data_IF_950814270052
#
_entry.id   IF_950814270052
#
_cell.length_a   1.000
_cell.length_b   1.000
_cell.length_c   1.000
_cell.angle_alpha   90.00
_cell.angle_beta   90.00
_cell.angle_gamma   90.00
#
_symmetry.space_group_name_H-M   'P 1'
#
loop_
_entity.id
_entity.type
_entity.pdbx_description
1 polymer ?
#
# COMPACT_ATOMS: atom_id res chain seq x y z
N UNK A 1 20.26 -25.14 -5.79
CA UNK A 1 20.49 -23.64 -4.74
C UNK A 1 20.66 -23.88 -3.61
N UNK A 2 21.75 -23.33 -3.32
CA UNK A 2 22.24 -23.68 -1.76
C UNK A 2 21.27 -22.63 -0.67
N UNK A 3 21.58 -21.55 -1.15
CA UNK A 3 21.01 -20.27 -0.13
C UNK A 3 19.91 -19.36 -0.80
N UNK A 4 18.68 -19.25 0.32
CA UNK A 4 17.66 -18.09 -0.83
C UNK A 4 17.72 -16.93 0.66
N UNK A 5 17.70 -15.57 0.02
CA UNK A 5 17.35 -14.79 0.40
C UNK A 5 15.62 -14.28 0.29
N UNK A 6 15.10 -13.64 1.31
CA UNK A 6 13.48 -13.29 0.93
C UNK A 6 13.77 -12.17 2.08
N UNK A 7 13.20 -11.25 0.95
CA UNK A 7 13.01 -9.56 0.89
C UNK A 7 11.35 -9.21 1.32
N UNK A 8 11.16 -8.84 2.25
CA UNK A 8 10.07 -8.86 2.49
C UNK A 8 9.97 -7.20 3.63
N UNK A 9 8.39 -6.57 3.70
CA UNK A 9 8.17 -6.00 4.91
C UNK A 9 8.00 -6.63 6.13
N UNK A 10 8.40 -5.86 7.16
CA UNK A 10 9.21 -6.04 8.45
C UNK A 10 8.74 -7.32 9.20
N UNK A 11 6.82 -7.07 9.50
CA UNK A 11 6.12 -7.93 9.88
C UNK A 11 5.67 -9.15 8.95
N UNK A 12 5.81 -8.78 8.17
CA UNK A 12 6.05 -10.25 7.15
C UNK A 12 7.49 -11.04 6.91
N UNK A 13 8.16 -10.27 7.16
CA UNK A 13 9.52 -11.09 7.42
C UNK A 13 9.66 -11.37 8.93
N UNK A 14 9.09 -11.19 9.68
CA UNK A 14 9.22 -11.59 11.09
C UNK A 14 8.32 -12.71 11.86
N UNK A 15 7.11 -12.62 11.01
CA UNK A 15 5.60 -13.38 11.66
C UNK A 15 5.07 -14.37 10.53
N UNK A 16 4.93 -13.94 8.97
CA UNK A 16 4.11 -14.50 8.17
C UNK A 16 5.04 -15.54 7.54
N UNK A 17 6.10 -14.97 6.88
CA UNK A 17 6.97 -15.95 6.30
C UNK A 17 7.48 -17.51 7.32
N UNK A 18 8.03 -17.23 7.95
CA UNK A 18 8.40 -18.24 9.11
C UNK A 18 7.06 -19.00 9.64
N UNK A 19 5.57 -18.69 9.80
CA UNK A 19 4.89 -19.11 9.93
C UNK A 19 4.53 -20.16 8.85
N UNK A 20 4.32 -19.52 7.49
CA UNK A 20 3.99 -20.33 6.25
C UNK A 20 5.11 -21.47 6.27
N UNK A 21 6.35 -20.94 6.23
CA UNK A 21 7.60 -22.04 5.98
C UNK A 21 7.24 -23.63 7.05
N UNK A 22 7.03 -23.45 8.30
CA UNK A 22 6.02 -24.19 8.92
C UNK A 22 5.25 -25.16 8.62
N UNK A 23 3.93 -24.10 7.87
CA UNK A 23 2.47 -24.86 7.43
C UNK A 23 2.49 -25.74 6.28
N UNK A 24 3.75 -25.50 5.61
CA UNK A 24 3.88 -26.37 4.41
C UNK A 24 4.70 -27.10 4.56
N UNK A 25 4.43 -28.82 4.11
CA UNK A 25 4.85 -30.00 3.96
C UNK A 25 6.13 -30.09 3.58
N UNK A 26 6.36 -29.70 1.86
CA UNK A 26 7.29 -29.62 1.41
C UNK A 26 8.37 -28.49 1.60
N UNK A 27 8.16 -27.97 2.52
CA UNK A 27 9.22 -26.95 3.35
C UNK A 27 9.41 -26.71 4.52
N UNK A 28 8.55 -27.68 5.45
CA UNK A 28 8.55 -27.01 6.94
C UNK A 28 9.94 -27.72 7.01
N UNK A 29 10.74 -28.84 6.32
CA UNK A 29 12.39 -29.06 6.56
C UNK A 29 12.94 -28.17 6.84
N UNK A 30 13.11 -27.05 5.82
CA UNK A 30 13.75 -25.88 5.23
C UNK A 30 14.54 -25.20 6.70
N UNK A 31 15.36 -25.30 7.10
CA UNK A 31 15.86 -24.44 7.87
C UNK A 31 16.15 -22.74 7.69
N UNK A 32 15.80 -21.87 8.30
CA UNK A 32 15.38 -20.83 8.35
C UNK A 32 16.11 -19.93 8.81
N UNK A 33 16.42 -18.44 9.14
CA UNK A 33 16.81 -17.68 9.84
C UNK A 33 16.51 -16.10 9.66
N UNK A 34 15.54 -15.24 10.40
CA UNK A 34 14.99 -13.73 10.61
C UNK A 34 15.93 -12.87 11.02
N UNK A 35 16.58 -11.95 10.21
CA UNK A 35 17.54 -11.13 9.91
C UNK A 35 17.00 -9.64 10.50
N UNK A 36 16.30 -9.58 11.67
CA UNK A 36 15.60 -8.55 11.80
C UNK A 36 16.14 -8.01 13.14
N UNK A 37 15.69 -7.08 13.80
CA UNK A 37 16.13 -6.75 15.09
C UNK A 37 17.29 -5.52 15.00
N UNK A 38 18.32 -5.56 16.00
CA UNK A 38 19.50 -4.82 16.24
C UNK A 38 20.57 -5.42 15.01
N UNK A 39 21.34 -4.75 14.55
CA UNK A 39 22.66 -4.98 14.05
C UNK A 39 23.59 -6.60 14.52
N UNK A 40 23.44 -6.81 15.47
CA UNK A 40 24.34 -8.04 15.84
C UNK A 40 23.22 -9.10 15.94
N UNK A 41 21.97 -9.12 15.90
CA UNK A 41 20.68 -9.71 15.81
C UNK A 41 20.95 -10.66 14.40
N UNK A 42 21.27 -9.51 13.42
CA UNK A 42 20.87 -9.35 11.59
C UNK A 42 22.06 -10.43 11.70
N UNK A 43 23.37 -9.95 11.87
CA UNK A 43 24.68 -10.26 11.96
C UNK A 43 24.62 -12.21 12.16
N UNK A 44 24.43 -12.54 13.23
CA UNK A 44 23.76 -13.62 13.58
C UNK A 44 23.17 -14.21 12.63
N UNK A 45 21.97 -14.14 12.19
CA UNK A 45 20.96 -14.51 11.56
C UNK A 45 21.30 -15.20 10.30
N UNK A 46 22.43 -13.68 9.41
CA UNK A 46 22.89 -13.97 7.98
C UNK A 46 23.68 -14.26 8.39
N UNK A 47 24.74 -14.96 9.06
CA UNK A 47 26.23 -15.53 9.23
C UNK A 47 25.77 -17.13 9.77
N UNK A 48 24.63 -17.60 10.27
CA UNK A 48 24.38 -18.71 9.84
C UNK A 48 24.19 -19.65 8.67
N UNK A 49 25.45 -19.98 8.46
CA UNK A 49 25.59 -21.48 7.56
C UNK A 49 24.79 -22.31 7.30
N UNK A 50 23.93 -22.74 8.04
CA UNK A 50 22.91 -23.75 8.28
C UNK A 50 21.90 -23.51 8.06
N UNK A 51 21.66 -22.10 7.55
CA UNK A 51 20.49 -21.54 7.77
C UNK A 51 20.26 -21.79 5.55
N UNK A 52 19.22 -22.45 4.83
CA UNK A 52 18.88 -22.06 3.81
C UNK A 52 17.93 -21.27 3.08
N UNK A 53 17.47 -20.79 4.24
CA UNK A 53 16.27 -19.72 4.07
C UNK A 53 17.03 -18.19 4.94
N UNK A 54 17.15 -17.42 4.73
CA UNK A 54 17.17 -15.64 4.98
C UNK A 54 16.74 -15.19 4.71
N UNK A 55 15.78 -14.83 6.12
CA UNK A 55 14.52 -13.76 5.54
C UNK A 55 15.04 -12.27 6.53
N UNK A 56 14.67 -11.22 5.56
CA UNK A 56 14.87 -10.07 6.10
C UNK A 56 14.37 -8.51 5.36
N UNK A 57 14.36 -7.61 6.44
CA UNK A 57 13.01 -6.87 6.57
C UNK A 57 14.03 -5.74 4.81
N UNK A 58 12.80 -5.63 4.05
CA UNK A 58 13.18 -4.93 3.12
C UNK A 58 13.87 -3.61 3.21
N UNK A 59 13.76 -2.60 4.39
CA UNK A 59 14.63 -1.75 4.89
C UNK A 59 16.01 -1.87 5.25
N UNK A 60 16.29 -2.83 5.31
CA UNK A 60 17.65 -3.23 5.86
C UNK A 60 18.57 -3.94 4.27
N UNK A 61 17.89 -4.03 3.01
CA UNK A 61 18.60 -4.41 2.20
C UNK A 61 20.14 -3.97 1.50
N UNK A 62 19.95 -2.42 2.33
CA UNK A 62 20.65 -1.65 1.58
C UNK A 62 22.01 -1.73 2.40
N UNK A 63 22.10 -1.85 3.98
CA UNK A 63 22.47 -2.23 4.92
C UNK A 63 23.58 -3.40 4.88
N UNK A 64 22.26 -4.98 4.44
CA UNK A 64 23.00 -5.95 3.93
C UNK A 64 23.91 -5.76 2.67
N UNK A 65 23.35 -5.30 1.64
CA UNK A 65 24.59 -4.88 0.46
C UNK A 65 26.04 -4.46 1.22
N UNK A 66 25.72 -3.44 2.08
CA UNK A 66 27.31 -2.58 2.75
C UNK A 66 28.01 -3.64 3.46
N UNK A 67 27.38 -3.81 4.27
CA UNK A 67 27.74 -4.82 5.54
C UNK A 67 28.33 -6.34 5.76
N UNK A 68 28.07 -6.98 5.26
CA UNK A 68 27.84 -8.42 4.69
C UNK A 68 28.11 -8.76 3.60
N UNK A 69 29.04 -10.15 3.37
CA UNK A 69 29.38 -10.88 2.40
C UNK A 69 27.86 -11.36 1.57
N UNK A 70 27.90 -11.20 0.48
CA UNK A 70 26.26 -11.73 -0.57
C UNK A 70 26.75 -13.42 -0.81
N UNK A 71 26.12 -13.90 -0.13
CA UNK A 71 26.24 -15.43 -0.88
C UNK A 71 24.73 -16.20 -1.18
N UNK A 72 23.71 -15.54 -1.26
CA UNK A 72 22.59 -15.84 -1.86
C UNK A 72 22.63 -16.33 -3.51
N UNK A 73 21.92 -17.75 -3.69
CA UNK A 73 21.95 -17.82 -5.07
C UNK A 73 20.72 -17.69 -5.40
N UNK A 74 19.83 -17.19 -5.01
CA UNK A 74 18.55 -16.92 -5.13
C UNK A 74 17.83 -15.64 -4.29
N UNK A 75 17.12 -15.28 -4.79
CA UNK A 75 16.30 -13.86 -4.04
C UNK A 75 14.88 -13.96 -4.40
N UNK A 76 14.38 -14.13 -3.60
CA UNK A 76 12.32 -13.80 -3.50
C UNK A 76 12.49 -12.54 -3.04
N UNK A 77 11.68 -11.43 -3.62
CA UNK A 77 11.50 -10.14 -3.39
C UNK A 77 9.53 -9.92 -3.02
N UNK A 78 9.07 -10.11 -2.02
CA UNK A 78 7.74 -9.78 -1.50
C UNK A 78 7.77 -8.58 -1.12
N UNK A 79 6.55 -7.99 -1.80
CA UNK A 79 5.67 -6.74 -1.97
C UNK A 79 6.94 -6.43 -3.05
N UNK A 80 7.28 -6.47 -3.94
CA UNK A 80 7.98 -6.11 -5.26
C UNK A 80 8.11 -4.56 -6.02
N UNK A 81 6.50 -3.98 -5.49
CA UNK A 81 6.04 -2.86 -5.75
C UNK A 81 7.06 -1.82 -5.00
N UNK A 82 7.54 -2.25 -3.82
CA UNK A 82 8.09 -1.28 -2.73
C UNK A 82 9.48 -1.21 -3.38
N UNK A 83 10.32 -1.58 -4.54
CA UNK A 83 10.95 -1.54 -5.45
C UNK A 83 11.09 -0.19 -6.95
N UNK A 84 10.09 0.46 -6.92
CA UNK A 84 9.29 0.48 -7.91
C UNK A 84 10.07 2.56 -8.11
N UNK A 85 10.57 2.95 -6.93
CA UNK A 85 11.51 3.74 -6.72
C UNK A 85 13.02 4.04 -7.10
N UNK A 86 13.23 4.20 -8.41
CA UNK A 86 14.51 3.90 -8.85
C UNK A 86 15.63 4.44 -8.10
N UNK A 87 15.43 5.54 -7.40
CA UNK A 87 16.29 6.39 -6.55
C UNK A 87 16.56 6.50 -5.29
N UNK A 88 15.71 4.77 -4.67
CA UNK A 88 16.08 4.85 -3.29
C UNK A 88 17.15 3.98 -2.90
N UNK A 89 17.71 4.23 -2.12
CA UNK A 89 18.92 2.95 -1.58
C UNK A 89 18.70 1.82 -2.13
N UNK A 90 17.45 0.82 -1.84
CA UNK A 90 17.46 -0.53 -1.60
C UNK A 90 17.35 -0.72 -3.27
N UNK A 91 16.53 0.29 -4.13
CA UNK A 91 16.77 -0.10 -5.56
C UNK A 91 18.05 -0.04 -6.27
N UNK A 92 18.95 -0.13 -5.67
CA UNK A 92 20.52 0.60 -6.25
C UNK A 92 21.19 -0.58 -5.62
N UNK A 93 20.52 -0.53 -4.64
CA UNK A 93 21.46 -1.70 -3.46
C UNK A 93 21.10 -3.60 -4.34
N UNK A 94 19.68 -3.26 -4.51
CA UNK A 94 19.75 -5.09 -5.63
C UNK A 94 20.13 -4.58 -6.57
N UNK A 95 20.01 -3.70 -7.52
CA UNK A 95 20.74 -3.51 -8.94
C UNK A 95 22.29 -4.02 -8.60
N UNK A 96 23.05 -3.37 -7.46
CA UNK A 96 24.35 -4.01 -7.41
C UNK A 96 24.21 -5.42 -7.39
N UNK A 97 23.43 -6.01 -6.62
CA UNK A 97 23.68 -7.57 -6.48
C UNK A 97 23.54 -8.08 -7.31
N UNK A 98 22.24 -7.81 -7.96
CA UNK A 98 21.82 -8.52 -9.25
C UNK A 98 22.32 -9.40 -9.73
N UNK A 99 23.59 -9.50 -10.24
CA UNK A 99 24.76 -9.96 -10.99
C UNK A 99 25.33 -10.91 -10.34
N UNK A 100 25.08 -11.23 -9.02
CA UNK A 100 25.87 -12.70 -8.28
C UNK A 100 24.10 -13.49 -7.80
N UNK A 101 23.60 -13.11 -8.39
CA UNK A 101 21.86 -13.44 -8.26
C UNK A 101 21.90 -14.25 -9.47
N UNK A 102 21.44 -16.23 -9.14
CA UNK A 102 21.08 -16.84 -10.15
C UNK A 102 19.36 -17.09 -10.60
N UNK A 103 19.24 -16.95 -9.60
CA UNK A 103 17.23 -16.60 -9.54
C UNK A 103 16.48 -15.35 -9.29
N UNK A 104 15.50 -14.77 -9.37
CA UNK A 104 15.42 -13.49 -8.85
C UNK A 104 13.39 -13.67 -9.10
N UNK A 105 13.06 -13.70 -7.92
CA UNK A 105 11.37 -14.01 -8.32
C UNK A 105 11.03 -12.54 -7.26
N UNK A 106 10.20 -11.81 -8.03
CA UNK A 106 9.56 -10.80 -7.23
C UNK A 106 8.06 -10.74 -7.40
N UNK A 107 6.92 -11.08 -6.28
CA UNK A 107 5.56 -11.20 -5.92
C UNK A 107 5.22 -9.38 -5.36
N UNK A 108 3.94 -9.79 -6.16
CA UNK A 108 3.31 -8.31 -5.67
C UNK A 108 1.71 -8.47 -6.26
N UNK A 109 0.99 -7.75 -5.01
CA UNK A 109 -0.14 -7.70 -5.78
C UNK A 109 -0.54 -6.27 -6.59
N UNK A 110 0.20 -5.58 -6.68
CA UNK A 110 -0.06 -4.05 -6.93
C UNK A 110 0.82 -3.16 -7.93
N UNK A 111 1.20 -4.34 -8.78
CA UNK A 111 2.63 -3.69 -10.06
C UNK A 111 2.97 -2.96 -9.96
N UNK A 112 1.55 -1.84 -10.65
CA UNK A 112 1.20 -0.25 -11.51
C UNK A 112 0.64 0.59 -10.67
N UNK A 113 0.89 0.35 -9.46
CA UNK A 113 -0.66 1.57 -8.65
C UNK A 113 -0.50 2.51 -8.80
N UNK A 114 0.27 3.34 -9.24
CA UNK A 114 0.44 4.98 -9.88
C UNK A 114 1.25 4.86 -11.54
N UNK A 115 0.67 3.97 -12.09
CA UNK A 115 0.65 3.84 -13.70
C UNK A 115 1.65 2.76 -14.32
N UNK A 116 1.93 2.84 -15.48
CA UNK A 116 3.20 2.40 -16.13
C UNK A 116 4.73 2.47 -15.71
N UNK A 117 4.55 3.69 -15.20
CA UNK A 117 6.14 3.95 -15.27
C UNK A 117 6.65 3.39 -13.60
N UNK A 118 5.63 2.77 -13.00
CA UNK A 118 6.36 2.03 -12.16
C UNK A 118 7.00 0.66 -12.78
N UNK A 119 6.64 0.18 -13.43
CA UNK A 119 7.05 -1.14 -13.99
C UNK A 119 8.50 -1.19 -14.05
N UNK A 120 9.02 0.05 -14.48
CA UNK A 120 10.57 0.06 -15.26
C UNK A 120 11.53 -0.33 -13.83
N UNK A 121 11.38 0.04 -13.27
CA UNK A 121 12.11 -0.54 -12.02
C UNK A 121 12.09 -1.54 -11.58
N UNK A 122 11.28 -1.86 -11.18
CA UNK A 122 10.86 -3.64 -10.91
C UNK A 122 11.89 -4.69 -12.13
N UNK A 123 10.84 -4.43 -12.90
CA UNK A 123 11.74 -5.34 -14.25
C UNK A 123 12.98 -4.79 -14.53
N UNK A 124 13.95 -3.95 -14.27
CA UNK A 124 15.21 -3.61 -14.20
C UNK A 124 15.87 -4.98 -13.22
N UNK A 125 14.97 -4.70 -12.00
CA UNK A 125 15.83 -5.97 -10.93
C UNK A 125 15.32 -7.09 -11.39
N UNK A 126 14.56 -7.55 -11.70
CA UNK A 126 13.84 -8.89 -12.82
C UNK A 126 15.14 -9.53 -13.57
N UNK A 127 15.54 -8.99 -14.70
CA UNK A 127 15.81 -9.24 -15.86
C UNK A 127 16.81 -7.87 -16.65
N UNK A 128 17.22 -7.34 -15.85
CA UNK A 128 18.92 -6.31 -16.06
C UNK A 128 18.05 -5.16 -16.70
N UNK A 129 16.23 -4.86 -17.06
CA UNK A 129 16.08 -3.88 -17.86
C UNK A 129 16.17 -4.54 -19.58
N UNK A 130 16.29 -5.73 -20.17
CA UNK A 130 16.16 -6.80 -21.06
C UNK A 130 14.75 -5.98 -22.02
N UNK A 131 13.49 -6.38 -20.94
CA UNK A 131 12.49 -6.36 -21.52
C UNK A 131 12.13 -4.15 -22.04
N UNK A 132 11.96 -3.89 -20.67
CA UNK A 132 11.73 -2.53 -20.55
C UNK A 132 13.16 -1.39 -20.77
N UNK A 133 13.90 -1.54 -21.04
CA UNK A 133 15.72 -0.66 -21.53
C UNK A 133 16.36 -0.88 -20.02
N UNK A 134 17.49 -0.43 -20.44
CA UNK A 134 18.42 -0.57 -19.41
C UNK A 134 18.35 0.89 -18.78
N UNK A 135 18.05 2.12 -18.92
CA UNK A 135 18.13 3.00 -18.71
C UNK A 135 16.04 3.83 -18.03
N UNK A 136 16.09 4.17 -17.55
CA UNK A 136 14.89 4.90 -17.45
C UNK A 136 15.00 5.89 -18.07
N UNK A 137 15.55 6.62 -18.85
CA UNK A 137 15.74 7.72 -19.80
C UNK A 137 14.69 7.16 -20.86
N UNK A 138 15.46 6.12 -21.87
CA UNK A 138 15.08 4.91 -22.83
C UNK A 138 13.73 4.89 -22.33
N UNK A 139 13.31 4.54 -21.56
CA UNK A 139 11.92 3.84 -21.33
C UNK A 139 10.71 4.95 -21.37
N UNK A 140 11.16 6.17 -21.03
CA UNK A 140 10.37 7.42 -20.53
C UNK A 140 10.68 7.60 -22.28
N UNK A 141 11.21 7.54 -22.98
CA UNK A 141 11.34 8.23 -24.41
C UNK A 141 10.18 7.13 -25.42
N UNK A 142 10.64 5.86 -25.36
CA UNK A 142 9.92 5.09 -25.86
C UNK A 142 8.39 5.60 -25.49
N UNK A 143 8.03 5.31 -24.11
CA UNK A 143 6.80 4.87 -24.27
C UNK A 143 5.94 6.34 -23.06
N UNK A 144 6.71 7.43 -23.47
CA UNK A 144 6.00 8.16 -22.46
C UNK A 144 5.92 9.46 -23.28
N UNK A 145 4.97 10.69 -23.11
CA UNK A 145 5.17 11.92 -23.22
C UNK A 145 5.51 13.18 -21.95
N UNK A 146 5.94 13.51 -21.76
CA UNK A 146 6.09 14.92 -20.86
C UNK A 146 5.02 15.50 -21.06
N UNK A 147 4.06 15.55 -19.37
CA UNK A 147 2.59 16.38 -19.43
C UNK A 147 3.04 17.40 -18.38
N UNK A 148 3.69 17.14 -17.01
CA UNK A 148 3.71 18.63 -16.19
C UNK A 148 4.99 18.96 -16.45
N UNK A 149 5.56 20.29 -16.76
CA UNK A 149 6.88 20.79 -17.27
C UNK A 149 6.69 22.08 -16.25
N UNK A 150 7.89 22.31 -16.07
CA UNK A 150 8.54 23.74 -15.61
C UNK A 150 9.78 23.80 -16.47
N UNK A 151 9.92 25.00 -17.45
CA UNK A 151 11.35 25.25 -18.09
C UNK A 151 11.45 23.40 -19.01
N UNK A 152 12.96 23.03 -17.86
CA UNK A 152 13.34 21.76 -18.50
C UNK A 152 13.41 20.79 -17.63
N UNK A 153 12.38 20.89 -16.45
CA UNK A 153 12.03 20.00 -15.44
C UNK A 153 10.56 19.27 -15.52
N UNK A 154 10.54 18.08 -15.99
CA UNK A 154 9.36 17.42 -16.28
C UNK A 154 9.08 17.17 -14.64
N UNK A 155 7.81 17.06 -13.88
CA UNK A 155 7.42 16.49 -13.47
C UNK A 155 6.76 15.81 -13.23
N UNK A 156 5.73 15.03 -14.14
CA UNK A 156 4.88 14.21 -15.03
C UNK A 156 4.75 13.46 -16.00
N UNK A 157 4.84 12.04 -16.41
CA UNK A 157 5.17 12.09 -17.64
C UNK A 157 3.60 11.25 -17.97
N UNK A 158 3.03 10.86 -19.08
CA UNK A 158 1.60 10.40 -19.50
C UNK A 158 2.40 9.52 -21.00
N UNK A 159 1.73 8.15 -20.38
CA UNK A 159 1.73 7.18 -21.84
C UNK A 159 1.40 7.38 -23.19
N UNK A 160 1.74 6.56 -23.79
CA UNK A 160 1.32 7.08 -25.61
C UNK A 160 0.36 5.87 -25.68
N UNK A 161 -0.78 6.47 -26.75
CA UNK A 161 -1.76 5.25 -26.91
C UNK A 161 -1.01 3.79 -27.01
N UNK A 162 -0.02 3.36 -27.70
CA UNK A 162 0.86 2.29 -27.57
C UNK A 162 1.49 1.54 -26.37
N UNK A 163 1.39 2.34 -25.44
CA UNK A 163 2.49 1.97 -24.64
C UNK A 163 2.49 1.01 -23.97
N UNK A 164 0.68 0.50 -23.00
CA UNK A 164 0.50 -0.04 -22.62
C UNK A 164 0.62 -1.60 -23.28
N UNK A 165 -0.02 -1.41 -24.22
CA UNK A 165 0.40 -3.09 -25.19
C UNK A 165 1.46 -3.40 -25.50
N UNK A 166 2.50 -2.56 -25.44
CA UNK A 166 3.58 -2.83 -26.03
C UNK A 166 4.63 -3.64 -24.75
N UNK A 167 4.20 -2.99 -23.61
CA UNK A 167 4.77 -2.94 -22.33
C UNK A 167 4.27 -4.52 -21.86
N UNK A 168 3.05 -4.75 -21.98
CA UNK A 168 2.26 -6.01 -21.70
C UNK A 168 2.88 -6.87 -22.25
N UNK A 169 2.81 -6.81 -23.54
CA UNK A 169 3.39 -8.06 -24.55
C UNK A 169 5.00 -8.07 -24.43
N UNK A 170 6.32 -7.01 -23.69
CA UNK A 170 7.04 -7.57 -23.37
C UNK A 170 7.50 -8.12 -22.35
N UNK A 171 6.74 -7.82 -21.60
CA UNK A 171 6.82 -8.63 -20.09
C UNK A 171 6.40 -9.97 -19.52
N UNK A 172 5.29 -10.29 -20.78
CA UNK A 172 4.20 -11.50 -20.86
C UNK A 172 4.96 -12.88 -19.94
N UNK A 173 6.09 -13.29 -21.30
CA UNK A 173 7.23 -13.91 -20.87
C UNK A 173 7.69 -14.45 -20.13
N UNK A 174 7.57 -13.70 -18.88
CA UNK A 174 8.25 -13.54 -17.20
C UNK A 174 7.53 -13.04 -16.07
N UNK A 175 5.75 -13.31 -16.60
CA UNK A 175 5.14 -12.30 -15.82
C UNK A 175 3.88 -13.91 -15.77
N UNK A 176 3.45 -14.16 -14.31
CA UNK A 176 2.38 -14.67 -13.98
C UNK A 176 1.30 -13.93 -13.25
N UNK A 177 0.32 -13.80 -13.58
CA UNK A 177 -0.87 -13.18 -13.13
C UNK A 177 -2.11 -14.29 -12.78
N UNK A 178 -2.35 -14.12 -11.36
CA UNK A 178 -3.28 -15.06 -10.68
C UNK A 178 -4.23 -13.67 -10.08
N UNK A 179 -5.57 -14.23 -10.46
CA UNK A 179 -6.33 -13.14 -9.40
C UNK A 179 -6.65 -14.32 -8.60
N UNK A 180 -7.52 -13.81 -7.37
CA UNK A 180 -7.90 -15.08 -6.31
C UNK A 180 -9.50 -15.36 -6.77
N UNK A 181 -10.15 -14.03 -7.25
CA UNK A 181 -11.58 -14.56 -7.86
C UNK A 181 -11.59 -15.21 -8.51
N UNK A 182 -10.83 -15.61 -9.20
CA UNK A 182 -10.56 -16.56 -10.81
C UNK A 182 -10.21 -18.04 -10.10
N UNK A 183 -9.66 -18.09 -8.82
CA UNK A 183 -9.39 -20.07 -8.35
C UNK A 183 -9.61 -19.78 -6.69
N UNK A 184 -9.89 -18.87 -6.26
CA UNK A 184 -10.37 -18.81 -4.66
C UNK A 184 -12.13 -18.90 -4.62
N UNK A 185 -12.25 -19.47 -3.37
CA UNK A 185 -14.18 -18.71 -2.87
C UNK A 185 -13.91 -17.16 -2.22
N UNK A 186 -13.95 -16.69 -3.05
CA UNK A 186 -13.88 -15.37 -2.39
C UNK A 186 -15.46 -14.88 -1.98
N UNK A 187 -15.71 -14.01 -0.94
CA UNK A 187 -16.78 -13.44 -0.96
C UNK A 187 -17.46 -12.71 -1.54
N UNK A 188 -19.05 -12.42 -1.65
CA UNK A 188 -19.44 -11.08 -2.36
C UNK A 188 -18.79 -9.66 -1.66
N UNK A 189 -18.14 -9.14 -3.00
CA UNK A 189 -17.85 -7.67 -2.18
C UNK A 189 -18.99 -6.17 -2.36
N UNK A 190 -19.40 -5.56 -1.59
CA UNK A 190 -20.02 -4.98 -1.40
C UNK A 190 -19.36 -3.48 -0.77
N UNK A 191 -19.58 -2.46 -1.75
CA UNK A 191 -19.34 -1.05 -1.23
C UNK A 191 -20.19 -0.23 -1.46
N UNK A 192 -20.08 0.42 -0.36
CA UNK A 192 -21.10 1.83 -0.03
C UNK A 192 -20.49 3.05 -0.05
N UNK A 193 -21.17 3.69 -0.20
CA UNK A 193 -20.40 5.13 0.29
C UNK A 193 -21.47 6.07 0.89
N UNK A 194 -20.81 6.90 1.97
CA UNK A 194 -21.93 7.24 3.06
C UNK A 194 -21.55 9.10 2.66
N UNK A 195 -22.36 9.38 1.96
CA UNK A 195 -22.29 10.95 2.07
C UNK A 195 -22.72 11.77 3.37
N UNK A 196 -21.56 12.48 3.63
CA UNK A 196 -21.61 13.00 4.50
C UNK A 196 -21.76 15.19 4.51
N UNK A 197 -22.61 16.37 4.73
CA UNK A 197 -22.53 17.61 4.55
C UNK A 197 -22.16 18.38 5.65
N UNK A 198 -21.12 18.97 5.17
CA UNK A 198 -20.92 20.48 5.92
C UNK A 198 -21.84 21.56 6.07
N UNK A 199 -21.98 22.30 7.08
CA UNK A 199 -22.99 23.30 7.50
C UNK A 199 -22.44 24.53 5.91
N UNK A 200 -23.36 25.82 6.20
CA UNK A 200 -22.92 26.71 4.77
C UNK A 200 -21.00 27.30 5.98
N UNK A 201 -21.50 27.43 7.19
CA UNK A 201 -20.31 27.94 8.16
C UNK A 201 -19.25 27.06 7.60
N UNK A 202 -18.90 25.36 8.00
CA UNK A 202 -17.69 25.15 7.81
C UNK A 202 -17.44 24.67 6.32
N UNK A 203 -18.29 24.86 5.56
CA UNK A 203 -17.67 25.38 3.76
C UNK A 203 -17.22 26.00 4.02
N UNK A 204 -17.62 27.60 4.27
CA UNK A 204 -17.14 28.36 4.18
C UNK A 204 -15.61 28.48 4.71
N UNK A 205 -15.27 28.13 5.46
CA UNK A 205 -13.81 27.78 6.26
C UNK A 205 -13.08 27.07 5.29
N UNK A 206 -13.58 25.55 5.02
CA UNK A 206 -12.87 24.82 3.73
C UNK A 206 -12.52 25.42 2.74
N UNK A 207 -13.01 26.49 2.16
CA UNK A 207 -13.21 26.80 0.67
C UNK A 207 -12.32 27.77 0.94
N UNK A 208 -11.99 28.87 1.88
CA UNK A 208 -11.45 29.90 2.45
C UNK A 208 -10.19 29.81 2.30
N UNK A 209 -9.56 28.24 2.65
CA UNK A 209 -8.48 27.37 3.10
C UNK A 209 -8.18 26.89 1.85
N UNK A 210 -8.71 26.60 1.39
CA UNK A 210 -8.19 26.28 -0.53
C UNK A 210 -7.83 27.13 -1.38
N UNK A 211 -8.95 28.41 -1.13
CA UNK A 211 -8.50 29.90 -1.94
C UNK A 211 -7.50 30.73 -1.75
N UNK A 212 -7.29 30.60 0.24
CA UNK A 212 -6.05 31.38 0.31
C UNK A 212 -4.78 30.56 -0.14
N UNK A 213 -4.38 29.57 -0.02
CA UNK A 213 -3.49 28.48 -0.21
C UNK A 213 -3.39 28.16 -1.83
N UNK A 214 -3.62 28.99 -2.43
CA UNK A 214 -3.75 28.87 -3.79
C UNK A 214 -3.54 30.25 -4.35
N UNK A 215 -4.11 31.66 -3.49
CA UNK A 215 -3.38 33.12 -3.43
C UNK A 215 -1.91 33.12 -2.69
N UNK A 216 -1.71 32.89 -1.91
CA UNK A 216 0.00 32.81 -1.40
C UNK A 216 1.04 32.31 -2.20
N UNK A 217 0.72 31.17 -3.64
CA UNK A 217 1.78 31.47 -4.26
C UNK A 217 2.32 31.85 -5.16
N UNK A 218 3.61 32.61 -4.78
CA UNK A 218 4.30 33.52 -5.66
C UNK A 218 4.02 33.01 -7.40
N UNK A 219 3.65 34.08 -8.45
CA UNK A 219 3.37 33.61 -9.66
C UNK A 219 2.68 32.99 -10.66
N UNK A 220 1.84 32.56 -9.78
CA UNK A 220 0.51 31.34 -9.75
C UNK A 220 0.98 29.94 -10.47
N UNK A 221 2.63 29.79 -9.98
CA UNK A 221 3.15 28.52 -10.33
C UNK A 221 2.80 27.67 -8.83
N UNK A 222 1.64 26.61 -9.33
CA UNK A 222 0.92 25.56 -8.05
C UNK A 222 2.71 24.79 -8.26
N UNK A 223 3.41 24.63 -7.50
CA UNK A 223 4.57 23.83 -6.82
C UNK A 223 4.28 22.11 -6.51
N UNK A 224 5.02 21.05 -6.87
CA UNK A 224 4.18 19.93 -6.38
C UNK A 224 4.46 19.57 -4.97
N UNK A 225 5.44 20.31 -4.34
CA UNK A 225 5.58 20.53 -2.56
C UNK A 225 4.15 21.50 -1.91
N UNK A 226 3.86 22.58 -2.78
CA UNK A 226 2.81 23.49 -2.14
C UNK A 226 1.24 22.32 -2.24
N UNK A 227 1.17 21.73 -3.83
CA UNK A 227 0.01 21.19 -4.06
C UNK A 227 -0.02 20.34 -3.04
N UNK A 228 0.89 19.38 -2.90
CA UNK A 228 0.56 18.12 -1.92
C UNK A 228 0.16 18.70 -0.41
N UNK A 229 1.22 19.88 -0.28
CA UNK A 229 0.47 20.49 1.48
C UNK A 229 -0.78 21.01 1.21
N UNK A 230 -1.22 21.62 0.60
CA UNK A 230 -2.62 21.60 0.26
C UNK A 230 -3.98 20.80 0.17
N UNK A 231 -3.60 19.69 -0.38
CA UNK A 231 -4.58 18.34 -0.38
C UNK A 231 -4.13 18.08 0.85
N UNK A 232 -3.36 17.80 1.38
CA UNK A 232 -2.96 17.21 2.85
C UNK A 232 -3.76 18.07 3.92
N UNK A 233 -4.07 19.28 3.76
CA UNK A 233 -4.46 19.90 4.65
C UNK A 233 -6.34 19.71 4.62
N UNK A 234 -6.64 19.95 3.37
CA UNK A 234 -8.09 19.83 2.60
C UNK A 234 -8.38 18.34 2.91
N UNK A 235 -7.71 17.29 3.40
CA UNK A 235 -8.11 15.94 3.58
C UNK A 235 -8.33 15.80 5.19
N UNK A 236 -7.61 16.84 6.03
CA UNK A 236 -7.52 17.11 7.25
C UNK A 236 -9.07 17.59 7.43
N UNK A 237 -9.14 18.84 6.64
CA UNK A 237 -10.53 19.24 6.97
C UNK A 237 -11.72 18.72 6.89
N UNK A 238 -11.99 17.98 5.18
CA UNK A 238 -12.69 16.33 5.05
C UNK A 238 -13.08 15.68 6.14
N UNK A 239 -11.92 15.35 7.14
CA UNK A 239 -12.32 14.71 8.33
C UNK A 239 -12.67 15.20 9.84
N UNK A 240 -12.49 16.81 9.48
CA UNK A 240 -13.16 17.51 10.29
C UNK A 240 -12.73 17.92 11.65
N UNK A 241 -11.00 17.80 11.20
CA UNK A 241 -9.80 18.50 11.96
C UNK A 241 -8.74 18.91 10.93
N UNK A 242 -8.31 19.91 11.68
CA UNK A 242 -6.73 20.45 10.67
C UNK A 242 -5.53 20.55 12.19
N UNK A 243 -4.86 20.53 11.58
CA UNK A 243 -3.33 21.26 12.30
C UNK A 243 -3.10 22.13 12.09
N UNK A 244 -3.12 23.40 13.31
CA UNK A 244 -1.85 24.59 12.76
C UNK A 244 -0.52 24.81 12.38
N UNK A 245 -0.07 26.05 12.99
CA UNK A 245 1.32 25.69 12.58
C UNK A 245 2.20 25.26 13.39
N UNK A 246 1.31 25.24 14.53
CA UNK A 246 2.06 24.93 16.15
C UNK A 246 1.80 23.24 16.33
N UNK A 247 1.24 22.53 15.62
CA UNK A 247 0.63 21.51 15.17
C UNK A 247 -0.79 21.06 16.75
N UNK A 248 -1.17 21.81 17.41
CA UNK A 248 -2.48 22.02 17.64
C UNK A 248 -3.47 21.76 16.92
N UNK A 249 -4.80 20.61 17.08
CA UNK A 249 -5.13 20.25 16.73
C UNK A 249 -7.01 21.44 16.72
N UNK A 250 -7.12 21.67 15.49
CA UNK A 250 -8.32 22.37 15.61
C UNK A 250 -10.04 21.47 14.76
N UNK A 251 -10.73 21.96 15.44
CA UNK A 251 -12.38 21.12 15.43
C UNK A 251 -12.41 21.92 14.62
N UNK A 252 -13.06 21.43 13.13
CA UNK A 252 -13.60 22.40 12.16
C UNK A 252 -15.13 21.13 12.31
N UNK A 253 -15.53 20.28 12.09
CA UNK A 253 -17.13 19.66 12.19
C UNK A 253 -16.58 17.95 12.73
N UNK A 254 -17.78 17.42 12.90
CA UNK A 254 -18.03 16.55 13.73
C UNK A 254 -18.92 15.24 12.42
N UNK A 255 -18.93 16.08 11.26
CA UNK A 255 -19.99 14.98 9.82
C UNK A 255 -19.65 13.55 9.81
N UNK A 256 -18.01 13.45 9.91
CA UNK A 256 -17.91 11.92 9.65
C UNK A 256 -18.12 10.73 10.86
N UNK A 257 -17.63 11.85 12.24
CA UNK A 257 -18.03 11.28 13.58
C UNK A 257 -19.25 10.88 13.98
N UNK A 258 -20.13 11.74 13.40
CA UNK A 258 -22.07 11.17 13.05
C UNK A 258 -22.10 9.92 12.77
N UNK A 259 -21.82 10.25 11.18
CA UNK A 259 -21.86 9.46 10.30
C UNK A 259 -21.57 7.49 10.82
N UNK A 260 -20.43 7.78 11.55
CA UNK A 260 -19.59 6.64 12.28
C UNK A 260 -20.06 6.11 13.47
N UNK A 261 -20.99 7.05 14.40
CA UNK A 261 -21.85 6.65 15.46
C UNK A 261 -22.98 5.79 14.54
N UNK A 262 -23.80 6.24 13.93
CA UNK A 262 -25.12 5.60 12.63
C UNK A 262 -24.64 4.11 12.49
N UNK A 263 -23.20 3.77 11.87
CA UNK A 263 -22.97 2.89 11.38
C UNK A 263 -22.52 1.37 12.54
N UNK A 264 -21.97 2.62 13.50
CA UNK A 264 -21.69 1.44 14.88
C UNK A 264 -22.91 1.01 15.21
N UNK A 265 -23.94 1.98 15.36
CA UNK A 265 -25.07 1.78 15.97
C UNK A 265 -25.88 0.24 15.08
N UNK A 266 -25.96 0.65 13.53
CA UNK A 266 -26.28 0.09 12.67
C UNK A 266 -26.07 -1.04 12.69
N UNK A 267 -24.52 -1.52 13.20
CA UNK A 267 -24.23 -2.69 13.08
C UNK A 267 -24.19 -3.78 14.64
N UNK A 268 -25.16 -3.42 15.23
CA UNK A 268 -25.73 -3.54 16.06
C UNK A 268 -25.00 -4.85 16.98
N UNK A 269 -23.77 -4.75 17.38
CA UNK A 269 -22.80 -5.74 17.62
C UNK A 269 -22.17 -6.40 17.14
N UNK A 270 -22.05 -6.26 15.63
CA UNK A 270 -21.14 -6.88 14.38
C UNK A 270 -20.19 -6.35 14.71
N UNK A 271 -18.85 -6.68 15.06
CA UNK A 271 -17.57 -6.31 14.91
C UNK A 271 -17.28 -5.24 13.90
N UNK A 272 -16.44 -4.14 14.09
CA UNK A 272 -16.32 -3.34 12.73
C UNK A 272 -15.29 -2.94 12.98
N UNK A 273 -14.28 -2.84 11.73
CA UNK A 273 -12.80 -2.36 11.25
C UNK A 273 -13.18 -0.93 10.50
N UNK A 274 -12.11 0.24 11.45
CA UNK A 274 -12.33 1.26 11.10
C UNK A 274 -11.13 1.56 10.30
N UNK A 275 -10.63 2.14 9.09
CA UNK A 275 -9.56 2.82 8.55
C UNK A 275 -9.52 3.96 8.98
N UNK A 276 -8.47 4.43 9.61
CA UNK A 276 -8.41 5.87 9.55
C UNK A 276 -6.57 6.60 9.24
N UNK A 277 -6.93 7.72 8.68
CA UNK A 277 -5.75 8.54 8.09
C UNK A 277 -5.01 9.63 8.77
N UNK A 278 -5.84 10.27 9.49
CA UNK A 278 -4.06 10.98 10.76
C UNK A 278 -4.45 10.59 11.94
N UNK A 279 -3.31 11.20 12.85
CA UNK A 279 -3.49 10.80 14.50
C UNK A 279 -5.11 11.72 15.02
N UNK A 280 -5.01 12.65 14.41
CA UNK A 280 -6.49 13.33 15.09
C UNK A 280 -7.99 12.80 14.58
N UNK A 281 -7.81 11.77 13.63
CA UNK A 281 -9.05 11.32 13.39
C UNK A 281 -9.09 10.06 14.60
N UNK A 282 -8.04 9.44 14.90
CA UNK A 282 -7.49 8.16 16.08
C UNK A 282 -8.58 9.35 16.99
N UNK A 283 -7.51 10.14 17.20
CA UNK A 283 -7.78 10.79 18.60
C UNK A 283 -9.37 11.28 18.70
N UNK A 284 -9.83 11.33 17.72
CA UNK A 284 -11.32 12.40 17.73
C UNK A 284 -12.70 10.63 17.52
N UNK A 285 -11.95 9.54 17.17
CA UNK A 285 -12.56 8.12 16.95
C UNK A 285 -12.41 7.51 18.53
N UNK A 286 -11.70 7.87 18.99
CA UNK A 286 -11.46 6.90 20.50
C UNK A 286 -11.90 7.88 21.34
N UNK A 287 -12.18 9.47 21.09
CA UNK A 287 -12.71 10.17 22.14
C UNK A 287 -13.76 10.23 22.44
N UNK A 288 -14.81 9.64 21.25
CA UNK A 288 -16.03 9.19 21.31
C UNK A 288 -16.51 7.80 21.34
N UNK A 289 -16.03 7.16 20.95
CA UNK A 289 -16.21 5.92 21.03
C UNK A 289 -14.93 4.49 21.61
N UNK A 290 -16.01 3.40 22.16
CA UNK A 290 -14.71 2.81 22.53
C UNK A 290 -14.14 1.95 21.74
N UNK A 291 -13.02 1.86 21.34
CA UNK A 291 -12.48 1.55 20.42
C UNK A 291 -10.70 0.45 20.59
N UNK A 292 -10.69 0.07 19.70
CA UNK A 292 -9.09 -0.61 20.45
C UNK A 292 -8.29 -0.97 18.64
N UNK A 293 -6.97 0.23 18.79
CA UNK A 293 -5.93 0.42 17.63
C UNK A 293 -5.46 -1.00 17.55
N UNK A 294 -5.43 -1.78 15.95
CA UNK A 294 -4.57 -3.08 16.32
C UNK A 294 -3.06 -2.88 15.79
N UNK A 295 -2.48 -2.90 16.74
CA UNK A 295 -1.05 -2.82 16.67
C UNK A 295 -0.17 -4.23 17.21
N UNK A 296 -1.02 -4.73 17.75
CA UNK A 296 -0.22 -6.33 18.22
C UNK A 296 -0.46 -7.70 18.01
N UNK A 297 0.61 -8.72 17.80
CA UNK A 297 0.05 -10.02 18.21
C UNK A 297 -1.67 -10.34 18.41
N UNK A 298 -1.15 -9.64 19.55
CA UNK A 298 -2.42 -10.02 20.60
C UNK A 298 -3.61 -9.05 20.14
N UNK A 299 -3.69 -8.05 19.48
CA UNK A 299 -4.61 -7.00 19.50
C UNK A 299 -5.20 -8.20 17.72
N UNK A 300 -4.19 -8.45 17.09
CA UNK A 300 -4.71 -9.14 15.95
C UNK A 300 -5.86 -11.04 16.59
N UNK A 301 -5.06 -11.80 17.42
CA UNK A 301 -5.78 -13.01 18.16
C UNK A 301 -7.23 -12.27 19.04
N UNK A 302 -7.13 -10.89 19.86
CA UNK A 302 -8.20 -10.65 20.48
C UNK A 302 -9.39 -10.57 19.43
N UNK A 303 -9.11 -9.93 18.40
CA UNK A 303 -10.18 -9.07 17.16
C UNK A 303 -10.60 -10.10 16.04
N UNK A 304 -9.84 -11.51 15.97
CA UNK A 304 -10.19 -12.58 15.60
C UNK A 304 -10.48 -13.64 16.38
N UNK A 305 -10.73 -13.18 17.57
CA UNK A 305 -11.60 -14.40 18.43
C UNK A 305 -12.95 -13.59 18.90
N UNK A 306 -12.97 -12.33 18.39
CA UNK A 306 -14.43 -11.71 18.37
C UNK A 306 -14.36 -10.74 20.24
N UNK A 307 -13.46 -10.95 20.47
CA UNK A 307 -13.21 -9.65 21.77
C UNK A 307 -13.09 -8.34 21.57
N UNK A 308 -12.73 -7.83 20.51
CA UNK A 308 -12.89 -6.06 19.83
C UNK A 308 -14.18 -5.92 19.13
N UNK A 309 -15.38 -5.59 19.81
CA UNK A 309 -16.24 -5.12 18.85
C UNK A 309 -16.05 -4.31 17.73
N UNK A 310 -15.28 -2.71 17.93
CA UNK A 310 -14.76 -1.40 17.09
C UNK A 310 -13.78 -1.50 17.24
N UNK A 311 -13.11 -2.01 16.09
CA UNK A 311 -11.12 -1.98 16.25
C UNK A 311 -10.98 -0.75 14.99
N UNK A 312 -9.91 -0.18 15.28
CA UNK A 312 -9.02 1.09 14.58
C UNK A 312 -8.13 0.39 13.78
N UNK A 313 -7.74 1.35 12.51
CA UNK A 313 -6.51 0.61 11.89
C UNK A 313 -5.94 1.70 10.99
N UNK A 314 -4.52 1.99 10.95
CA UNK A 314 -3.68 2.51 10.34
C UNK A 314 -3.84 1.82 9.05
N UNK A 315 -3.89 2.56 7.58
CA UNK A 315 -3.83 1.68 6.14
C UNK A 315 -2.12 1.45 6.41
N UNK A 316 -0.67 2.00 6.20
CA UNK A 316 0.43 1.91 6.39
C UNK A 316 0.92 0.78 7.38
N UNK A 317 -0.59 0.12 8.17
CA UNK A 317 0.24 -0.94 9.15
C UNK A 317 -0.41 -1.93 9.12
N UNK A 318 -1.70 -1.49 8.10
CA UNK A 318 -2.58 -2.91 7.64
C UNK A 318 -2.08 -3.63 6.13
N UNK A 319 -1.14 -3.00 6.04
CA UNK A 319 -0.43 -3.14 4.51
C UNK A 319 0.41 -4.29 4.87
N UNK A 320 0.82 -4.95 5.38
CA UNK A 320 1.81 -6.24 5.60
C UNK A 320 1.17 -7.29 6.58
N UNK A 321 0.84 -8.20 6.02
CA UNK A 321 0.43 -9.76 6.34
C UNK A 321 -0.18 -9.89 7.70
N UNK A 322 -1.46 -9.03 7.94
CA UNK A 322 -2.39 -9.07 8.97
C UNK A 322 -3.55 -9.88 8.53
N UNK A 323 -4.00 -10.96 9.08
CA UNK A 323 -4.59 -11.88 9.07
C UNK A 323 -6.09 -11.50 9.56
N UNK A 324 -6.82 -10.55 9.27
CA UNK A 324 -7.86 -10.17 10.40
C UNK A 324 -9.72 -10.36 9.92
N UNK A 325 -9.68 -11.19 8.61
CA UNK A 325 -10.93 -11.91 7.87
C UNK A 325 -11.61 -12.68 9.14
N UNK A 326 -11.30 -13.71 10.12
CA UNK A 326 -12.33 -14.03 11.09
C UNK A 326 -12.91 -13.39 12.29
N UNK A 327 -12.08 -11.66 12.62
CA UNK A 327 -12.72 -11.31 13.79
C UNK A 327 -14.12 -10.37 12.83
N UNK A 328 -14.35 -10.31 11.69
CA UNK A 328 -15.15 -9.36 11.13
C UNK A 328 -15.49 -9.43 9.46
N UNK A 329 -16.26 -8.87 8.82
CA UNK A 329 -16.57 -8.57 7.51
C UNK A 329 -16.88 -7.06 7.02
N UNK A 330 -17.19 -6.74 7.92
CA UNK A 330 -17.33 -4.99 7.50
C UNK A 330 -16.19 -3.94 7.65
N UNK A 331 -15.36 -3.28 7.06
CA UNK A 331 -14.55 -2.03 6.83
C UNK A 331 -14.83 -0.64 6.63
N UNK A 332 -14.95 0.11 7.18
CA UNK A 332 -15.18 1.65 7.66
C UNK A 332 -14.12 2.59 7.15
N UNK A 333 -14.24 3.32 5.49
CA UNK A 333 -13.39 4.59 5.74
C UNK A 333 -13.42 5.00 6.44
N UNK A 334 -13.25 5.96 7.17
CA UNK A 334 -13.19 7.53 7.88
C UNK A 334 -12.31 7.95 7.39
N UNK A 335 -10.67 8.23 7.01
CA UNK A 335 -9.83 8.76 6.62
C UNK A 335 -9.56 8.11 5.38
N UNK A 336 -9.76 8.49 4.29
CA UNK A 336 -9.15 7.99 2.30
C UNK A 336 -7.67 8.21 2.42
N UNK A 337 -7.30 7.44 1.52
CA UNK A 337 -5.93 7.54 0.87
C UNK A 337 -5.67 7.64 -0.58
N UNK A 338 -4.72 8.09 -0.85
CA UNK A 338 -4.37 8.52 -2.31
C UNK A 338 -3.62 7.36 -2.92
N UNK A 339 -3.09 6.48 -1.95
CA UNK A 339 -1.91 5.08 -2.37
C UNK A 339 -3.61 3.92 -2.79
N UNK A 340 -3.71 3.29 -4.44
CA UNK A 340 -4.61 2.44 -4.20
C UNK A 340 -3.65 1.28 -3.40
N UNK A 341 -2.21 1.11 -3.51
CA UNK A 341 -1.77 -0.02 -2.61
C UNK A 341 -2.26 -0.26 -1.52
N UNK A 342 -2.34 1.09 -0.66
CA UNK A 342 -2.38 0.80 0.73
C UNK A 342 -4.27 0.31 0.88
N UNK A 343 -4.95 0.99 0.11
CA UNK A 343 -6.38 0.98 -0.27
C UNK A 343 -6.53 -0.54 -0.29
N UNK A 344 -5.79 -1.38 -1.24
CA UNK A 344 -6.31 -2.37 -1.81
C UNK A 344 -5.90 -3.66 -0.64
N UNK A 345 -4.91 -2.80 -0.11
CA UNK A 345 -4.02 -3.88 0.93
C UNK A 345 -4.93 -3.44 2.17
N UNK A 346 -5.32 -2.79 2.56
CA UNK A 346 -6.46 -2.89 3.42
C UNK A 346 -7.53 -3.94 3.34
N UNK A 347 -8.43 -3.50 2.30
CA UNK A 347 -9.36 -4.11 1.70
C UNK A 347 -9.07 -5.47 1.75
N UNK A 348 -8.29 -6.17 0.87
CA UNK A 348 -7.77 -7.56 1.57
C UNK A 348 -7.53 -8.01 3.17
N UNK A 349 -7.57 -7.07 3.80
CA UNK A 349 -7.68 -7.49 5.05
C UNK A 349 -8.71 -8.57 5.95
N UNK A 350 -10.04 -8.24 5.03
CA UNK A 350 -11.40 -8.47 5.48
C UNK A 350 -11.87 -9.39 4.08
N UNK A 351 -11.75 -9.00 3.23
CA UNK A 351 -11.74 -9.13 1.29
C UNK A 351 -11.34 -10.45 0.96
N UNK A 352 -11.25 -11.32 1.95
CA UNK A 352 -10.05 -12.64 1.24
C UNK A 352 -10.43 -14.25 1.40
N UNK A 353 -9.58 -14.76 0.70
CA UNK A 353 -10.27 -16.61 1.22
C UNK A 353 -9.93 -16.69 2.42
N UNK A 354 -10.72 -17.49 3.18
CA UNK A 354 -10.84 -18.11 4.74
C UNK A 354 -11.85 -16.98 5.41
N UNK A 355 -12.58 -16.10 4.69
CA UNK A 355 -13.07 -15.18 5.25
C UNK A 355 -14.71 -15.86 5.75
N UNK A 356 -15.14 -16.09 6.83
CA UNK A 356 -15.99 -17.10 7.53
C UNK A 356 -17.49 -16.17 6.78
N UNK A 357 -17.99 -14.89 6.52
CA UNK A 357 -18.83 -14.31 6.01
C UNK A 357 -19.38 -14.28 4.59
N UNK A 358 -20.30 -15.01 4.11
CA UNK A 358 -20.77 -14.65 2.53
C UNK A 358 -20.71 -13.77 1.69
N UNK A 359 -20.28 -12.30 2.30
CA UNK A 359 -20.22 -11.03 1.91
C UNK A 359 -19.27 -10.11 2.90
N UNK A 360 -18.69 -9.47 2.46
CA UNK A 360 -17.57 -8.43 2.96
C UNK A 360 -18.26 -7.27 2.47
N UNK A 361 -18.29 -5.95 3.54
CA UNK A 361 -18.86 -4.59 3.33
C UNK A 361 -17.65 -3.44 3.38
N UNK A 362 -17.73 -3.00 2.47
CA UNK A 362 -16.68 -1.71 2.58
C UNK A 362 -17.40 -0.42 2.45
N UNK A 363 -17.55 0.19 3.42
CA UNK A 363 -18.05 1.74 3.34
C UNK A 363 -17.34 2.64 3.49
N UNK A 364 -17.48 3.47 2.52
CA UNK A 364 -16.63 4.95 2.66
C UNK A 364 -17.39 6.41 3.32
N UNK A 365 -16.78 7.10 4.00
CA UNK A 365 -17.31 7.87 4.84
C UNK A 365 -17.02 9.29 3.88
N UNK A 366 -17.64 10.08 3.21
CA UNK A 366 -17.34 11.13 2.15
C UNK A 366 -17.74 11.96 2.42
N UNK A 367 -17.68 13.30 2.44
CA UNK A 367 -17.31 14.57 2.69
C UNK A 367 -17.80 15.25 1.46
N UNK A 368 -19.03 15.29 0.81
CA UNK A 368 -20.02 15.90 -0.40
C UNK A 368 -18.54 17.30 -0.59
N UNK A 369 -18.30 17.54 -1.98
CA UNK A 369 -17.49 18.39 -2.71
C UNK A 369 -16.18 18.45 -1.86
N UNK A 370 -15.47 17.67 -1.42
CA UNK A 370 -14.31 18.11 -0.93
C UNK A 370 -13.43 17.02 -1.64
N UNK A 371 -12.15 16.93 -0.99
CA UNK A 371 -11.41 16.32 -1.83
C UNK A 371 -11.74 14.68 -1.68
N UNK A 372 -12.59 14.03 -0.98
CA UNK A 372 -12.67 12.94 -0.35
C UNK A 372 -13.30 12.17 -1.94
N UNK A 373 -14.01 12.95 -2.51
CA UNK A 373 -14.46 12.33 -3.86
C UNK A 373 -13.27 12.44 -5.20
N UNK A 374 -12.62 12.86 -5.17
CA UNK A 374 -11.54 13.03 -5.90
C UNK A 374 -10.71 12.25 -5.50
N UNK A 375 -10.53 12.04 -4.74
CA UNK A 375 -9.39 10.52 -4.13
C UNK A 375 -9.67 9.57 -4.80
N UNK A 376 -11.73 9.21 -3.95
CA UNK A 376 -12.07 8.22 -4.39
C UNK A 376 -12.35 7.53 -6.14
N UNK A 377 -12.40 8.50 -6.80
CA UNK A 377 -12.51 8.82 -8.38
C UNK A 377 -10.99 8.23 -8.58
N UNK A 378 -10.18 8.73 -8.28
CA UNK A 378 -8.64 8.63 -8.51
C UNK A 378 -8.23 7.31 -8.45
N UNK A 379 -8.94 6.48 -6.83
CA UNK A 379 -8.71 5.14 -6.84
C UNK A 379 -9.22 4.01 -7.47
N UNK A 380 -10.25 4.82 -8.19
CA UNK A 380 -11.28 3.84 -9.09
C UNK A 380 -10.65 3.90 -10.33
N UNK A 381 -9.84 4.94 -11.14
CA UNK A 381 -9.17 4.86 -11.99
C UNK A 381 -8.06 4.26 -12.29
N UNK A 382 -7.15 4.39 -11.11
CA UNK A 382 -5.94 3.83 -11.20
C UNK A 382 -6.30 1.71 -10.97
N UNK A 383 -7.00 1.79 -10.43
CA UNK A 383 -7.53 0.51 -10.21
C UNK A 383 -7.90 -0.03 -11.35
N UNK A 384 -9.13 0.66 -12.70
CA UNK A 384 -9.32 -0.05 -13.62
C UNK A 384 -7.42 -0.44 -14.56
N UNK A 385 -6.75 0.67 -14.73
CA UNK A 385 -5.73 0.12 -15.39
C UNK A 385 -4.55 -0.56 -14.77
N UNK A 386 -4.91 -0.39 -13.40
CA UNK A 386 -4.02 -1.99 -12.98
C UNK A 386 -4.77 -3.03 -13.21
N UNK A 387 -6.27 -3.18 -12.98
CA UNK A 387 -7.07 -4.77 -13.56
C UNK A 387 -6.96 -4.93 -14.83
N UNK A 388 -6.64 -3.60 -16.00
CA UNK A 388 -6.38 -4.17 -17.57
C UNK A 388 -4.37 -4.63 -17.99
N UNK A 389 -3.50 -4.53 -16.83
CA UNK A 389 -2.53 -4.89 -16.54
C UNK A 389 -2.33 -6.51 -16.34
N UNK A 390 -3.04 -6.77 -15.38
CA UNK A 390 -3.32 -8.13 -14.76
C UNK A 390 -4.58 -9.15 -16.04
N UNK A 391 -4.88 -8.91 -17.25
CA UNK A 391 -6.20 -9.30 -17.35
C UNK A 391 -4.96 -9.35 -19.01
N UNK A 392 -4.84 -8.24 -19.32
CA UNK A 392 -3.32 -8.55 -20.44
C UNK A 392 -2.48 -9.57 -20.49
N UNK A 393 -1.79 -10.04 -19.16
CA UNK A 393 -0.93 -10.95 -18.87
C UNK A 393 -1.62 -12.38 -19.04
N UNK A 394 -3.14 -12.24 -18.20
CA UNK A 394 -3.69 -13.83 -18.18
C UNK A 394 -3.65 -13.90 -19.96
N UNK A 395 -4.25 -13.31 -20.68
CA UNK A 395 -4.82 -13.44 -21.70
C UNK A 395 -3.43 -14.39 -22.81
N UNK A 396 -2.27 -13.93 -22.67
CA UNK A 396 -0.93 -14.92 -22.89
C UNK A 396 -1.00 -16.33 -22.50
N UNK A 397 -1.35 -17.00 -20.93
CA UNK A 397 -1.07 -18.29 -20.63
C UNK A 397 -2.21 -18.67 -20.90
#
# INVERSE_FOLDING_TARGET
MKRVLVIAPLRVARDTWPAEIKKWDHIRGLRHTVAVGSTKERLAAINDSSAQIVIINRENVDWLVKHCEWNFDMVVIDELSSFKNHRSKRFKAMCRMRPFVKRIVGLTGTPSSNGLMDLWAQFKILDYGKRLGRFIGNYREWYFRPDRMNGFIVYSYKPLPFAEKEIYEKISDITISMSAIDHLDMPELITNEIEVEMSPKERAKYDELKDEMVMELPDGAITAANAASLTNKLCQMSNGRIYDESKNIIRIHDRKLDALEDIIESANGHPLLIAYWFKHDLEAISGRFDVREIKTSEDIEDWNEGKIPVAVIHPASAGHGLNLQAGGNTLVWYGLTWSLELYQQTNARLWRQGQSAGTVVIQHIICKDTVDGRILKALKDKNTTQSALIDAVKAVI
#
